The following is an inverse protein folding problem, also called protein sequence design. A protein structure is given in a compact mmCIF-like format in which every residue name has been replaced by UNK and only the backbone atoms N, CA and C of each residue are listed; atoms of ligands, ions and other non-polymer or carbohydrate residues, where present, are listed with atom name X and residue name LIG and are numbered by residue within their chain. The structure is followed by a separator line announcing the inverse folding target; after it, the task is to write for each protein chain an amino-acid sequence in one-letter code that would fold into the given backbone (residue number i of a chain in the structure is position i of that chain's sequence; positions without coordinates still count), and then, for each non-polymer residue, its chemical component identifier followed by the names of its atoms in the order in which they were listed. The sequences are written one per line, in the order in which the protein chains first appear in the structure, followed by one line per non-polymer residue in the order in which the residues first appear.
data_IF_236333713844
#
_entry.id   IF_236333713844
#
_cell.length_a   1.000
_cell.length_b   1.000
_cell.length_c   1.000
_cell.angle_alpha   90.00
_cell.angle_beta   90.00
_cell.angle_gamma   90.00
#
_symmetry.space_group_name_H-M   'P 1'
#
loop_
_entity.id
_entity.type
_entity.pdbx_description
1 polymer ?
#
# COMPACT_ATOMS: atom_id res chain seq x y z
N UNK A 1 2.15 -17.18 15.88
CA UNK A 1 2.29 -16.26 17.06
C UNK A 1 3.04 -15.41 17.29
N UNK A 2 4.12 -15.01 16.10
CA UNK A 2 5.50 -13.98 16.32
C UNK A 2 4.75 -12.62 15.85
N UNK A 3 4.46 -12.83 14.92
CA UNK A 3 3.86 -11.50 13.74
C UNK A 3 3.13 -10.46 14.82
N UNK A 4 1.73 -11.36 15.49
CA UNK A 4 0.74 -10.28 16.42
C UNK A 4 1.57 -10.00 17.44
N UNK A 5 2.49 -10.36 18.32
CA UNK A 5 3.43 -10.18 19.03
C UNK A 5 4.29 -8.53 18.06
N UNK A 6 4.75 -8.97 16.98
CA UNK A 6 5.94 -7.88 16.52
C UNK A 6 4.61 -6.14 16.72
N UNK A 7 3.18 -6.85 15.76
CA UNK A 7 2.80 -5.34 15.78
C UNK A 7 1.87 -4.57 16.93
N UNK A 8 1.49 -5.82 18.21
CA UNK A 8 1.11 -5.27 19.03
C UNK A 8 2.52 -4.56 20.00
N UNK A 9 3.36 -4.75 19.86
CA UNK A 9 4.78 -4.48 20.59
C UNK A 9 5.15 -2.85 19.65
N UNK A 10 4.73 -2.74 18.47
CA UNK A 10 5.09 -1.38 18.16
C UNK A 10 4.64 -0.27 18.53
N UNK A 11 3.33 -0.24 19.09
CA UNK A 11 2.88 0.96 19.99
C UNK A 11 2.88 0.77 21.37
N UNK A 12 4.53 1.21 21.75
CA UNK A 12 5.02 0.96 23.07
C UNK A 12 5.60 2.33 23.70
N UNK A 13 5.37 3.68 22.58
CA UNK A 13 5.63 4.89 23.10
C UNK A 13 4.95 5.62 24.32
N UNK A 14 5.18 5.88 24.64
CA UNK A 14 4.46 6.80 26.53
C UNK A 14 4.54 7.61 25.79
N UNK A 15 5.39 9.04 25.21
CA UNK A 15 4.60 10.57 25.41
C UNK A 15 3.53 10.64 24.10
N UNK A 16 2.69 11.39 24.41
CA UNK A 16 0.99 11.08 24.12
C UNK A 16 1.31 11.82 22.84
N UNK A 17 2.58 13.11 22.55
CA UNK A 17 2.95 13.57 20.89
C UNK A 17 3.87 12.80 20.33
N UNK A 18 5.11 11.77 20.74
CA UNK A 18 5.70 10.53 20.14
C UNK A 18 4.54 9.52 19.50
N UNK A 19 3.22 9.30 20.09
CA UNK A 19 2.22 7.78 20.20
C UNK A 19 1.60 8.64 18.30
N UNK A 20 1.37 9.68 18.75
CA UNK A 20 0.46 10.43 18.00
C UNK A 20 1.11 10.61 16.88
N UNK A 21 2.00 11.17 16.75
CA UNK A 21 2.69 10.89 15.11
C UNK A 21 3.06 9.49 14.87
N UNK A 22 3.61 8.64 15.45
CA UNK A 22 3.71 6.93 15.25
C UNK A 22 2.62 6.53 14.23
N UNK A 23 1.30 6.81 15.20
CA UNK A 23 0.17 6.51 14.40
C UNK A 23 0.24 7.29 12.81
N UNK A 24 -0.09 8.52 13.09
CA UNK A 24 0.27 9.19 12.18
C UNK A 24 0.82 8.94 10.63
N UNK A 25 2.34 8.11 11.12
CA UNK A 25 3.39 7.84 9.70
C UNK A 25 2.64 6.41 9.62
N UNK A 26 2.47 5.13 10.42
CA UNK A 26 1.96 4.59 10.10
C UNK A 26 0.47 4.61 9.04
N UNK A 27 -0.37 5.13 9.41
CA UNK A 27 -1.74 5.29 8.66
C UNK A 27 -1.28 6.06 7.46
N UNK A 28 -0.44 6.61 6.96
CA UNK A 28 0.40 7.46 5.91
C UNK A 28 0.50 6.03 5.33
N UNK A 29 1.48 5.29 5.49
CA UNK A 29 2.34 3.71 4.76
C UNK A 29 1.85 2.75 4.37
N UNK A 30 0.58 2.98 5.28
CA UNK A 30 -1.06 1.30 5.33
C UNK A 30 -1.70 2.26 3.80
N UNK A 31 -2.24 3.82 4.18
CA UNK A 31 -2.59 4.33 2.83
C UNK A 31 -2.28 4.70 1.87
N UNK A 32 -0.93 4.92 1.23
CA UNK A 32 0.07 4.37 0.39
C UNK A 32 0.17 3.24 -0.25
N UNK A 33 0.19 2.24 0.35
CA UNK A 33 0.03 0.61 0.39
C UNK A 33 -1.64 0.56 -0.13
N UNK A 34 -2.12 0.66 0.04
CA UNK A 34 -3.25 0.54 -0.16
C UNK A 34 -3.62 1.33 -1.72
N UNK A 35 -3.30 2.78 -1.90
CA UNK A 35 -3.10 3.33 -3.50
C UNK A 35 -2.43 2.90 -4.05
N UNK A 36 -1.18 1.94 -3.81
CA UNK A 36 -0.62 1.59 -4.63
C UNK A 36 -1.47 0.22 -5.06
N UNK A 37 -1.97 -0.99 -4.19
CA UNK A 37 -2.73 -1.43 -4.54
C UNK A 37 -4.15 -1.75 -5.43
N UNK A 38 -5.02 -0.39 -5.22
CA UNK A 38 -5.68 0.07 -5.99
C UNK A 38 -4.89 0.25 -7.56
N UNK A 39 -3.77 1.20 -7.68
CA UNK A 39 -3.61 1.46 -8.85
C UNK A 39 -2.65 0.40 -9.60
N UNK A 40 -2.59 -0.96 -9.15
CA UNK A 40 -1.82 -2.16 -9.66
C UNK A 40 -3.43 -2.50 -10.54
N UNK A 41 -4.08 -2.64 -9.67
CA UNK A 41 -5.86 -3.16 -9.78
C UNK A 41 -5.93 -2.11 -11.52
N UNK A 42 -5.96 -0.91 -11.20
CA UNK A 42 -6.99 -0.39 -12.14
C UNK A 42 -5.88 -0.70 -13.51
N UNK A 43 -4.43 -0.32 -13.60
CA UNK A 43 -3.24 -0.54 -14.62
C UNK A 43 -3.55 -2.28 -15.16
N UNK A 44 -3.83 -3.25 -14.33
CA UNK A 44 -4.38 -4.83 -14.69
C UNK A 44 -5.77 -4.71 -15.62
N UNK A 45 -6.73 -3.93 -15.01
CA UNK A 45 -8.18 -4.77 -15.40
C UNK A 45 -8.56 -3.37 -17.03
N UNK A 46 -7.74 -2.35 -16.59
CA UNK A 46 -8.04 -1.22 -17.82
C UNK A 46 -6.69 -0.91 -18.47
N UNK A 47 -5.58 -1.74 -18.52
CA UNK A 47 -4.54 -1.94 -19.16
C UNK A 47 -4.26 -0.40 -20.30
N UNK A 48 -4.26 -1.35 -22.03
CA UNK A 48 -4.40 -0.14 -22.55
C UNK A 48 -5.42 0.75 -22.86
N UNK A 49 -6.59 0.52 -22.57
CA UNK A 49 -7.86 1.15 -22.54
C UNK A 49 -7.19 2.48 -21.53
N UNK A 50 -6.89 2.44 -20.52
CA UNK A 50 -6.27 4.15 -19.86
C UNK A 50 -5.52 4.67 -21.27
N UNK A 51 -4.76 4.51 -22.22
CA UNK A 51 -3.80 5.15 -22.79
C UNK A 51 -2.35 5.12 -22.39
N UNK A 52 -1.86 4.65 -20.87
CA UNK A 52 -0.76 4.98 -20.27
C UNK A 52 0.64 4.11 -20.50
N UNK A 53 -0.23 3.23 -21.81
CA UNK A 53 1.24 2.57 -22.12
C UNK A 53 1.64 2.93 -23.98
N UNK A 54 3.01 2.83 -24.28
CA UNK A 54 2.95 2.99 -25.41
C UNK A 54 2.85 1.91 -26.37
N UNK A 55 2.83 0.52 -25.96
CA UNK A 55 3.03 -0.29 -26.39
C UNK A 55 1.66 -1.43 -25.98
N UNK A 56 0.72 -2.49 -26.65
CA UNK A 56 0.17 -3.28 -26.13
C UNK A 56 1.12 -4.55 -25.16
N UNK A 57 -0.24 -5.29 -24.63
CA UNK A 57 0.86 -6.83 -23.92
C UNK A 57 1.79 -7.29 -24.59
N UNK A 58 3.10 -7.75 -24.51
CA UNK A 58 4.22 -8.69 -25.15
C UNK A 58 3.33 -9.79 -25.67
N UNK A 59 2.76 -10.31 -24.54
CA UNK A 59 1.56 -11.93 -24.73
C UNK A 59 0.46 -11.62 -24.50
N UNK A 60 -0.26 -12.02 -25.94
CA UNK A 60 -1.48 -11.98 -26.21
C UNK A 60 -2.00 -13.24 -25.18
N UNK A 61 -2.82 -13.43 -23.81
CA UNK A 61 -2.96 -13.99 -23.45
C UNK A 61 -4.28 -14.49 -24.34
N UNK A 62 -4.03 -16.25 -24.74
CA UNK A 62 -5.09 -16.70 -26.12
C UNK A 62 -6.74 -16.41 -25.39
#
# INVERSE_FOLDING_TARGET
MDVIVLIATFWKETDPAGNVNEQTQFLKDLGLAGGALFLFVVVSELGTDLGLTIIGPLFDGG
#
